data_IF_571048856351
#
_entry.id   IF_571048856351
#
_cell.length_a   1.000
_cell.length_b   1.000
_cell.length_c   1.000
_cell.angle_alpha   90.00
_cell.angle_beta   90.00
_cell.angle_gamma   90.00
#
_symmetry.space_group_name_H-M   'P 1'
#
loop_
_entity.id
_entity.type
_entity.pdbx_description
1 polymer ?
#
# COMPACT_ATOMS: atom_id res chain seq x y z
N UNK A 1 13.38 5.66 -8.99
CA UNK A 1 11.66 5.49 -9.57
C UNK A 1 11.52 6.92 -10.02
N UNK A 2 11.57 7.99 -8.98
CA UNK A 2 10.68 9.35 -9.61
C UNK A 2 11.09 9.62 -10.88
N UNK A 3 12.86 9.57 -11.17
CA UNK A 3 13.02 9.87 -12.93
C UNK A 3 12.11 9.19 -13.89
N UNK A 4 11.27 8.02 -13.25
CA UNK A 4 10.65 7.04 -14.59
C UNK A 4 9.42 7.52 -14.27
N UNK A 5 8.78 8.35 -12.93
CA UNK A 5 7.66 8.90 -12.64
C UNK A 5 7.26 10.06 -14.04
N UNK A 6 8.25 10.79 -13.83
CA UNK A 6 8.45 12.05 -14.69
C UNK A 6 8.39 11.37 -16.36
N UNK A 7 9.53 10.68 -16.82
CA UNK A 7 8.71 10.37 -18.11
C UNK A 7 7.94 10.00 -18.50
N UNK A 8 7.21 9.19 -17.19
CA UNK A 8 5.67 8.09 -17.51
C UNK A 8 4.69 9.29 -17.92
N UNK A 9 4.97 10.44 -16.87
CA UNK A 9 3.98 11.79 -17.15
C UNK A 9 4.05 12.58 -18.13
N UNK A 10 5.15 12.84 -18.62
CA UNK A 10 5.58 13.27 -19.74
C UNK A 10 5.17 12.96 -21.12
N UNK A 11 5.09 11.38 -21.31
CA UNK A 11 3.95 10.82 -22.31
C UNK A 11 2.92 10.49 -21.53
N UNK A 12 2.06 10.99 -21.21
CA UNK A 12 0.80 11.11 -20.85
C UNK A 12 0.18 9.55 -20.00
N UNK A 13 1.04 9.07 -18.97
CA UNK A 13 0.96 7.94 -18.33
C UNK A 13 0.52 8.51 -16.91
N UNK A 14 -0.12 9.08 -16.19
CA UNK A 14 -0.05 9.29 -14.86
C UNK A 14 -0.19 8.42 -13.49
N UNK A 15 -0.85 7.38 -14.20
CA UNK A 15 -1.26 6.00 -13.38
C UNK A 15 0.18 5.53 -12.91
N UNK A 16 0.79 5.49 -14.51
CA UNK A 16 1.95 4.80 -14.26
C UNK A 16 3.12 5.79 -13.62
N UNK A 17 3.02 6.96 -13.83
CA UNK A 17 3.51 7.65 -12.79
C UNK A 17 3.35 7.48 -11.17
N UNK A 18 2.37 7.78 -10.80
CA UNK A 18 1.46 7.28 -9.71
C UNK A 18 2.14 6.00 -9.14
N UNK A 19 2.13 4.66 -10.08
CA UNK A 19 2.75 3.54 -9.63
C UNK A 19 3.51 3.71 -9.16
N UNK A 20 4.79 4.60 -9.89
CA UNK A 20 6.03 4.22 -9.81
C UNK A 20 6.33 5.07 -8.87
N UNK A 21 5.93 6.30 -8.14
CA UNK A 21 6.03 6.80 -6.55
C UNK A 21 5.77 6.08 -5.83
N UNK A 22 4.54 5.05 -5.75
CA UNK A 22 4.59 4.17 -4.47
C UNK A 22 5.61 2.85 -4.81
N UNK A 23 5.57 2.58 -5.78
CA UNK A 23 7.30 1.59 -6.05
C UNK A 23 8.05 2.42 -5.26
N UNK A 24 8.59 3.52 -5.74
CA UNK A 24 9.72 4.24 -4.60
C UNK A 24 9.79 4.15 -3.49
N UNK A 25 8.46 4.47 -2.80
CA UNK A 25 8.60 4.63 -1.30
C UNK A 25 8.70 2.80 -0.87
N UNK A 26 8.06 2.05 -1.68
CA UNK A 26 8.29 0.51 -0.85
C UNK A 26 9.97 0.12 -1.44
N UNK A 27 11.15 1.21 -1.77
CA UNK A 27 12.30 0.34 -2.31
C UNK A 27 13.16 0.02 -0.27
N UNK A 28 12.27 1.02 0.54
CA UNK A 28 12.66 0.67 1.78
C UNK A 28 12.34 -0.33 2.60
N UNK A 29 11.15 -1.03 2.20
CA UNK A 29 10.97 -2.16 2.68
C UNK A 29 12.02 -3.46 2.44
N UNK A 30 12.07 -4.05 3.69
CA UNK A 30 12.34 -5.19 3.23
C UNK A 30 11.95 -6.26 2.37
N UNK A 31 12.16 -7.27 1.65
CA UNK A 31 11.04 -7.84 0.92
C UNK A 31 10.63 -9.17 1.40
N UNK A 32 10.60 -9.85 2.40
CA UNK A 32 9.56 -10.58 3.11
C UNK A 32 8.97 -9.40 4.08
N UNK A 33 9.07 -8.40 4.44
CA UNK A 33 8.00 -7.42 4.84
C UNK A 33 7.01 -7.11 3.48
N UNK A 34 7.31 -6.50 2.36
CA UNK A 34 6.44 -6.68 1.26
C UNK A 34 5.88 -7.97 1.11
N UNK A 35 6.18 -9.49 0.82
CA UNK A 35 5.31 -10.14 1.17
C UNK A 35 3.92 -10.24 2.01
N UNK A 36 4.32 -9.87 3.13
CA UNK A 36 3.84 -9.69 4.43
C UNK A 36 2.52 -8.94 4.10
N UNK A 37 2.84 -7.72 3.66
CA UNK A 37 2.01 -6.41 3.41
C UNK A 37 0.97 -6.99 2.18
N UNK A 38 1.70 -7.49 1.08
CA UNK A 38 1.11 -8.48 0.21
C UNK A 38 0.01 -9.49 0.26
N UNK A 39 0.12 -10.09 1.49
CA UNK A 39 -0.72 -11.55 1.59
C UNK A 39 -1.57 -10.56 2.65
N UNK A 40 -1.68 -9.72 3.65
CA UNK A 40 -2.30 -8.86 4.71
C UNK A 40 -3.28 -8.05 3.41
N UNK A 41 -3.19 -7.60 2.92
CA UNK A 41 -4.40 -7.12 1.77
C UNK A 41 -5.15 -8.53 0.73
N UNK A 42 -4.72 -9.22 1.27
CA UNK A 42 -5.28 -10.21 0.24
C UNK A 42 -6.90 -10.29 1.44
N UNK A 43 -8.30 -10.67 0.22
CA UNK A 43 -9.39 -10.79 1.45
C UNK A 43 -9.53 -11.51 2.58
N UNK A 44 -10.05 -11.28 3.50
CA UNK A 44 -10.52 -12.09 4.84
C UNK A 44 -8.55 -12.45 5.36
N UNK A 45 -7.82 -11.59 5.55
CA UNK A 45 -6.42 -11.91 5.80
C UNK A 45 -6.05 -11.33 6.76
N UNK A 46 -6.82 -9.78 6.83
CA UNK A 46 -6.49 -8.93 8.30
C UNK A 46 -7.82 -8.49 8.55
N UNK A 47 -7.44 -7.99 10.14
CA UNK A 47 -8.70 -7.29 10.72
C UNK A 47 -8.38 -5.80 10.16
N UNK A 48 -9.46 -5.18 10.11
CA UNK A 48 -9.31 -3.40 10.21
C UNK A 48 -8.10 -3.24 11.36
N UNK A 49 -7.26 -3.53 12.40
CA UNK A 49 -6.53 -2.95 13.08
C UNK A 49 -4.77 -3.76 12.78
N UNK A 50 -4.94 -4.72 11.84
CA UNK A 50 -4.36 -5.33 11.32
C UNK A 50 -3.61 -4.23 10.17
N UNK A 51 -4.68 -3.71 9.31
CA UNK A 51 -4.63 -3.22 8.37
C UNK A 51 -4.09 -1.81 8.57
N UNK A 52 -4.67 -0.96 9.58
CA UNK A 52 -3.91 0.26 10.46
C UNK A 52 -2.87 -0.17 11.03
N UNK A 53 -2.29 -0.98 11.67
CA UNK A 53 -1.26 -0.91 12.02
C UNK A 53 0.15 -0.94 10.90
N UNK A 54 -0.46 -1.79 9.79
CA UNK A 54 0.93 -1.72 8.38
C UNK A 54 0.63 -0.78 7.82
N UNK A 55 -0.27 0.76 7.89
CA UNK A 55 -0.63 1.49 7.49
C UNK A 55 0.13 2.73 7.96
N UNK A 56 0.51 2.44 9.54
CA UNK A 56 0.89 3.37 10.47
C UNK A 56 2.71 3.17 10.03
N UNK A 57 2.77 1.50 10.26
CA UNK A 57 4.32 1.35 10.01
C UNK A 57 4.73 1.67 7.98
N UNK A 58 3.95 2.07 7.12
CA UNK A 58 4.72 2.18 6.50
C UNK A 58 4.65 4.04 6.41
N UNK A 59 3.92 4.47 7.08
CA UNK A 59 4.07 6.32 7.25
C UNK A 59 5.59 6.41 7.96
N UNK A 60 5.86 5.84 9.33
CA UNK A 60 6.34 5.98 10.45
C UNK A 60 7.75 5.70 10.04
N UNK A 61 8.05 4.06 9.84
CA UNK A 61 9.03 3.21 9.69
C UNK A 61 9.65 3.88 8.30
N UNK A 62 8.84 3.44 7.65
CA UNK A 62 9.48 4.22 6.12
C UNK A 62 9.31 4.99 5.17
N UNK A 63 8.88 5.69 5.93
CA UNK A 63 8.28 7.12 5.25
C UNK A 63 7.31 6.77 3.82
N UNK A 64 6.83 5.35 3.83
CA UNK A 64 5.93 5.56 2.71
C UNK A 64 4.46 6.13 2.91
N UNK A 65 4.51 7.59 2.92
CA UNK A 65 3.28 7.98 3.25
C UNK A 65 2.30 7.47 1.95
N UNK A 66 2.43 7.52 0.54
CA UNK A 66 1.50 7.63 -0.68
C UNK A 66 0.88 5.86 0.08
N UNK A 67 2.22 4.66 0.09
CA UNK A 67 1.55 3.35 0.28
C UNK A 67 0.25 3.22 1.66
N UNK A 68 0.93 3.69 2.70
CA UNK A 68 0.35 3.60 3.76
C UNK A 68 -0.95 4.14 3.81
N UNK A 69 -1.30 5.67 2.90
CA UNK A 69 -2.58 5.96 2.57
C UNK A 69 -3.77 5.00 1.98
N UNK A 70 -2.70 4.15 0.97
CA UNK A 70 -3.68 3.09 -0.31
C UNK A 70 -3.95 2.52 0.73
N UNK A 71 -2.95 1.55 1.84
CA UNK A 71 -3.49 0.52 3.17
C UNK A 71 -4.79 1.08 3.57
N UNK A 72 -4.41 2.41 4.36
CA UNK A 72 -6.01 3.19 5.03
C UNK A 72 -7.05 2.89 4.00
N UNK A 73 -7.26 3.30 2.86
CA UNK A 73 -8.34 3.12 1.77
C UNK A 73 -8.75 1.82 1.44
N UNK A 74 -7.85 0.90 1.55
CA UNK A 74 -8.26 -0.84 1.45
C UNK A 74 -9.17 -1.13 2.70
N UNK A 75 -8.34 -0.87 4.02
CA UNK A 75 -9.42 -1.21 5.04
C UNK A 75 -10.24 -0.68 4.98
N UNK A 76 -10.53 1.06 4.77
CA UNK A 76 -12.03 1.37 4.68
C UNK A 76 -12.96 0.58 3.15
N UNK A 77 -12.81 0.03 2.33
CA UNK A 77 -13.25 -0.49 1.47
C UNK A 77 -13.46 -1.76 1.48
N UNK A 78 -12.72 -2.36 2.85
CA UNK A 78 -12.95 -4.09 2.91
C UNK A 78 -14.00 -3.78 4.16
N UNK A 79 -14.35 -3.50 4.83
CA UNK A 79 -14.88 -2.83 5.98
C UNK A 79 -15.93 -2.85 5.07
N UNK A 80 -16.75 -1.91 3.90
CA UNK A 80 -17.61 -1.20 3.88
C UNK A 80 -18.27 -3.06 2.60
N UNK A 81 -17.32 -3.42 2.41
CA UNK A 81 -17.63 -4.88 0.80
C UNK A 81 -17.46 -5.80 1.78
N UNK A 82 -17.15 -6.51 3.17
CA UNK A 82 -17.06 -7.42 4.05
C UNK A 82 -15.81 -8.16 3.47
N UNK A 83 -14.78 -7.95 3.12
CA UNK A 83 -13.55 -8.02 2.98
C UNK A 83 -12.03 -8.39 3.99
N UNK A 84 -12.81 -7.47 5.35
CA UNK A 84 -11.87 -7.85 6.47
C UNK A 84 -11.73 -9.70 6.66
N UNK A 85 -10.60 -10.07 7.64
CA UNK A 85 -11.20 -11.50 8.33
C UNK A 85 -12.24 -11.09 8.99
N UNK A 86 -13.08 -12.07 8.96
CA UNK A 86 -14.46 -12.41 10.11
C UNK A 86 -13.82 -13.03 11.66
N UNK A 87 -13.80 -12.32 13.13
CA UNK A 87 -12.97 -12.85 14.09
C UNK A 87 -14.63 -13.85 14.19
N UNK A 88 -13.97 -15.45 14.43
CA UNK A 88 -14.65 -16.16 14.88
C UNK A 88 -15.01 -16.30 16.02
#
# INVERSE_FOLDING_TARGET
LEYQAQVAESIGRPQMASNLRRAAEMTAVPDARVLEIYNALRPYRSSAEELAAIADELENQYGAKVCANFVREACQVYKKRGRLKEDA
#
